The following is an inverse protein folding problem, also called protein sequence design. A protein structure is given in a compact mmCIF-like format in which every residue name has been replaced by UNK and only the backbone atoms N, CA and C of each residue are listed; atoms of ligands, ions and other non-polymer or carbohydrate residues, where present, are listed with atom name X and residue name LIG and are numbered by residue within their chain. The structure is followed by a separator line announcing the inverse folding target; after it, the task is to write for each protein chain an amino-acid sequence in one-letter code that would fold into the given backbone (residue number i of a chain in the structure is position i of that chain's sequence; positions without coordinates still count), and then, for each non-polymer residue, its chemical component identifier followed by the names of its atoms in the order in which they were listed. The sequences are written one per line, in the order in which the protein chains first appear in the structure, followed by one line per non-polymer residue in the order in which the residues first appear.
data_IF_453095687153
#
_entry.id   IF_453095687153
#
_cell.length_a   1.000
_cell.length_b   1.000
_cell.length_c   1.000
_cell.angle_alpha   90.00
_cell.angle_beta   90.00
_cell.angle_gamma   90.00
#
_symmetry.space_group_name_H-M   'P 1'
#
loop_
_entity.id
_entity.type
_entity.pdbx_description
1 polymer ?
#
# COMPACT_ATOMS: atom_id res chain seq x y z
N UNK A 1 3.75 -27.08 -20.96
CA UNK A 1 2.66 -25.56 -20.68
C UNK A 1 3.75 -25.29 -19.88
N UNK A 2 4.86 -24.33 -19.99
CA UNK A 2 5.81 -23.50 -19.30
C UNK A 2 4.77 -22.62 -18.59
N UNK A 3 4.79 -23.01 -17.14
CA UNK A 3 4.52 -22.21 -15.91
C UNK A 3 4.92 -20.89 -15.98
N UNK A 4 4.07 -19.83 -16.34
CA UNK A 4 4.66 -18.43 -16.50
C UNK A 4 4.27 -17.90 -14.92
N UNK A 5 5.78 -17.60 -14.51
CA UNK A 5 5.87 -17.27 -13.11
C UNK A 5 5.35 -15.79 -13.21
N UNK A 6 3.86 -15.37 -11.77
CA UNK A 6 3.42 -14.67 -11.58
C UNK A 6 4.20 -13.43 -11.29
N UNK A 7 4.07 -12.10 -11.56
CA UNK A 7 4.85 -10.78 -10.55
C UNK A 7 4.63 -11.19 -8.89
N UNK A 8 3.43 -11.96 -8.86
CA UNK A 8 3.68 -12.31 -6.71
C UNK A 8 4.54 -13.78 -6.63
N UNK A 9 4.66 -14.43 -7.56
CA UNK A 9 5.22 -15.28 -7.28
C UNK A 9 7.32 -14.99 -7.00
N UNK A 10 6.93 -13.86 -7.86
CA UNK A 10 8.75 -13.40 -7.72
C UNK A 10 8.57 -12.33 -6.44
N UNK A 11 7.90 -11.56 -6.26
CA UNK A 11 8.10 -10.76 -5.16
C UNK A 11 8.15 -11.89 -3.70
N UNK A 12 7.15 -12.94 -3.86
CA UNK A 12 7.62 -13.93 -3.34
C UNK A 12 8.73 -14.36 -2.74
N UNK A 13 9.28 -14.68 -3.76
CA UNK A 13 10.56 -15.82 -4.26
C UNK A 13 12.12 -15.15 -3.75
N UNK A 14 11.46 -13.53 -4.05
CA UNK A 14 12.90 -12.42 -3.83
C UNK A 14 12.61 -11.49 -2.54
N UNK A 15 11.62 -12.02 -2.07
CA UNK A 15 10.81 -11.00 -0.99
C UNK A 15 12.39 -10.84 0.45
N UNK A 16 13.54 -11.85 1.03
CA UNK A 16 14.01 -11.69 1.60
C UNK A 16 15.83 -11.30 0.82
N UNK A 17 15.77 -10.97 -0.44
CA UNK A 17 16.82 -10.87 -1.75
C UNK A 17 17.60 -8.95 -1.19
N UNK A 18 18.39 -8.97 -1.24
CA UNK A 18 19.25 -8.04 -1.48
C UNK A 18 18.91 -7.10 -2.76
N UNK A 19 17.44 -5.63 -2.74
CA UNK A 19 17.34 -5.21 -4.03
C UNK A 19 18.08 -4.71 -4.77
N UNK A 20 19.15 -4.04 -3.94
CA UNK A 20 20.58 -3.78 -5.23
C UNK A 20 20.65 -4.28 -5.72
N UNK A 21 21.38 -5.74 -5.85
CA UNK A 21 22.11 -6.55 -5.96
C UNK A 21 20.72 -7.33 -6.81
N UNK A 22 19.51 -7.30 -6.90
CA UNK A 22 18.32 -7.62 -7.62
C UNK A 22 18.10 -7.10 -8.46
N UNK A 23 18.69 -5.60 -8.69
CA UNK A 23 18.57 -4.90 -10.02
C UNK A 23 19.20 -4.64 -10.76
N UNK A 24 20.86 -5.31 -10.02
CA UNK A 24 22.08 -5.89 -11.42
C UNK A 24 22.07 -6.88 -12.23
N UNK A 25 20.72 -7.81 -11.67
CA UNK A 25 20.78 -9.06 -12.85
C UNK A 25 20.02 -8.48 -13.67
N UNK A 26 20.28 -9.61 -14.82
CA UNK A 26 19.14 -9.04 -15.98
C UNK A 26 18.52 -10.19 -15.99
N UNK A 27 17.26 -9.79 -15.53
CA UNK A 27 15.85 -10.81 -14.98
C UNK A 27 14.90 -10.71 -16.53
N UNK A 28 14.76 -11.83 -17.20
CA UNK A 28 13.88 -11.65 -18.44
C UNK A 28 12.44 -11.98 -17.97
N UNK A 29 11.42 -11.27 -17.83
CA UNK A 29 9.95 -11.25 -17.59
C UNK A 29 9.33 -11.00 -17.99
N UNK A 30 7.51 -11.66 -18.10
CA UNK A 30 6.62 -10.98 -18.90
C UNK A 30 5.70 -9.32 -17.88
N UNK A 31 6.72 -9.53 -17.39
CA UNK A 31 6.25 -8.07 -15.99
C UNK A 31 7.26 -6.99 -16.21
N UNK A 32 6.90 -6.11 -15.35
CA UNK A 32 7.82 -4.67 -15.10
C UNK A 32 8.69 -4.96 -13.56
N UNK A 33 9.73 -5.62 -13.96
CA UNK A 33 10.51 -6.42 -13.27
C UNK A 33 11.29 -5.33 -12.28
N UNK A 34 11.19 -3.93 -12.76
CA UNK A 34 11.92 -2.90 -12.02
C UNK A 34 10.51 -2.22 -10.70
N UNK A 35 9.33 -2.61 -11.26
CA UNK A 35 8.10 -2.43 -10.51
C UNK A 35 8.09 -3.40 -9.15
N UNK A 36 8.20 -4.59 -9.43
CA UNK A 36 8.19 -6.10 -8.71
C UNK A 36 9.44 -5.99 -7.63
N UNK A 37 10.39 -5.06 -8.04
CA UNK A 37 11.43 -5.14 -6.69
C UNK A 37 11.56 -3.61 -6.24
N UNK A 38 10.79 -2.99 -6.70
CA UNK A 38 9.87 -1.68 -5.52
C UNK A 38 9.25 -2.46 -5.11
N UNK A 39 8.26 -3.16 -5.03
CA UNK A 39 7.65 -3.42 -4.06
C UNK A 39 7.66 -4.97 -3.25
N UNK A 40 9.06 -5.45 -3.83
CA UNK A 40 9.85 -5.85 -2.41
C UNK A 40 10.75 -5.08 -1.34
N UNK A 41 11.19 -4.13 -1.83
CA UNK A 41 11.24 -3.52 -1.24
C UNK A 41 10.48 -2.41 -0.33
N UNK A 42 9.59 -2.22 -0.72
CA UNK A 42 8.77 -1.06 0.01
C UNK A 42 7.91 -2.31 1.06
N UNK A 43 7.96 -3.53 0.80
CA UNK A 43 7.34 -4.13 1.50
C UNK A 43 8.28 -4.44 3.13
N UNK A 44 9.88 -4.93 2.85
CA UNK A 44 11.21 -4.43 3.35
C UNK A 44 10.93 -4.02 4.90
N UNK A 45 10.76 -2.28 4.17
CA UNK A 45 10.72 -1.10 4.72
C UNK A 45 9.32 -0.85 6.26
N UNK A 46 8.62 -1.88 5.57
CA UNK A 46 7.04 -1.44 6.32
C UNK A 46 7.21 -2.53 7.10
N UNK A 47 7.86 -4.07 7.32
CA UNK A 47 7.51 -5.04 7.69
C UNK A 47 6.97 -4.94 9.29
N UNK A 48 8.01 -4.15 10.13
CA UNK A 48 7.96 -4.29 11.37
C UNK A 48 6.63 -2.79 11.60
N UNK A 49 6.72 -1.45 10.95
CA UNK A 49 5.68 -0.65 10.90
C UNK A 49 4.22 -1.17 10.56
N UNK A 50 3.65 -2.03 9.39
CA UNK A 50 2.61 -2.57 9.10
C UNK A 50 2.37 -3.74 8.75
N UNK A 51 2.83 -4.69 9.55
CA UNK A 51 3.28 -6.05 8.99
C UNK A 51 1.99 -6.93 8.64
N UNK A 52 0.63 -6.48 8.30
CA UNK A 52 -0.18 -6.92 8.29
C UNK A 52 -0.84 -6.44 6.55
N UNK A 53 -0.43 -5.65 6.04
CA UNK A 53 -0.10 -4.71 4.96
C UNK A 53 0.93 -5.61 4.20
N UNK A 54 2.21 -5.54 4.87
CA UNK A 54 3.37 -6.34 4.23
C UNK A 54 3.31 -7.67 3.68
N UNK A 55 2.62 -8.15 4.51
CA UNK A 55 2.51 -9.84 4.17
C UNK A 55 0.87 -9.91 3.22
N UNK A 56 0.38 -8.96 3.20
CA UNK A 56 -0.90 -8.82 2.07
C UNK A 56 -0.30 -8.74 1.16
N UNK A 57 -0.60 -9.71 0.11
CA UNK A 57 0.29 -9.68 -1.73
C UNK A 57 -0.53 -9.18 -2.56
N UNK A 58 -1.66 -8.95 -1.87
CA UNK A 58 -3.25 -7.84 -2.88
C UNK A 58 -2.63 -6.52 -2.77
N UNK A 59 -1.51 -6.08 -1.88
CA UNK A 59 -1.92 -4.56 -1.42
C UNK A 59 -0.33 -4.15 -2.18
N UNK A 60 -0.50 -2.84 -3.11
CA UNK A 60 0.56 -1.86 -3.74
C UNK A 60 0.76 -1.18 -3.16
N UNK A 61 2.39 -0.89 -3.31
CA UNK A 61 3.14 0.38 -2.81
C UNK A 61 3.54 1.60 -4.03
N UNK A 62 2.58 2.27 -4.16
CA UNK A 62 3.16 3.25 -4.90
C UNK A 62 4.05 3.64 -5.23
N UNK A 63 5.20 3.95 -4.27
CA UNK A 63 6.52 4.77 -3.94
C UNK A 63 7.27 3.63 -2.95
N UNK A 64 8.57 4.09 -2.79
CA UNK A 64 8.91 4.08 -1.17
C UNK A 64 9.08 4.99 -0.43
N UNK A 65 8.88 6.23 -0.77
CA UNK A 65 8.54 7.49 0.03
C UNK A 65 7.05 7.10 0.81
N UNK A 66 5.79 6.81 -0.22
CA UNK A 66 4.76 6.09 0.79
C UNK A 66 4.71 5.34 1.93
N UNK A 67 5.71 4.57 2.26
CA UNK A 67 6.23 3.63 2.80
C UNK A 67 6.92 4.20 4.28
N UNK A 68 7.50 5.13 4.03
CA UNK A 68 8.41 6.10 4.71
C UNK A 68 7.58 6.94 5.07
N UNK A 69 6.88 7.18 4.54
CA UNK A 69 6.23 8.97 5.53
C UNK A 69 4.31 8.08 5.87
N UNK A 70 3.81 7.03 5.60
CA UNK A 70 2.75 6.51 6.53
C UNK A 70 2.75 6.08 7.85
N UNK A 71 1.64 6.21 8.27
CA UNK A 71 1.75 5.78 9.98
C UNK A 71 1.87 4.57 10.00
N UNK A 72 2.40 3.78 11.32
CA UNK A 72 2.46 2.80 11.79
C UNK A 72 1.20 1.92 11.87
N UNK A 73 1.00 0.90 12.16
CA UNK A 73 -0.15 0.18 13.03
C UNK A 73 -0.84 0.92 14.10
N UNK A 74 0.20 1.03 14.68
CA UNK A 74 -0.23 1.52 16.46
C UNK A 74 -0.70 2.98 16.71
N UNK A 75 0.39 3.63 15.23
CA UNK A 75 0.01 4.88 15.32
C UNK A 75 -1.80 5.10 14.59
N UNK A 76 -1.99 4.66 13.64
CA UNK A 76 -3.20 4.85 12.95
C UNK A 76 -3.97 4.26 14.33
N UNK A 77 -4.23 3.30 15.01
CA UNK A 77 -5.34 2.47 15.56
C UNK A 77 -5.33 3.70 16.67
N UNK A 78 -4.05 4.41 17.22
CA UNK A 78 -4.11 5.71 18.27
C UNK A 78 -5.11 6.78 17.98
N UNK A 79 -4.86 7.45 16.06
CA UNK A 79 -5.28 8.24 15.92
C UNK A 79 -7.32 7.27 15.26
N UNK A 80 -7.42 6.71 15.32
CA UNK A 80 -8.64 5.25 15.00
C UNK A 80 -9.65 6.10 16.25
N UNK A 81 -8.71 5.77 17.51
CA UNK A 81 -9.57 5.93 18.66
C UNK A 81 -9.81 7.67 18.89
N UNK A 82 -9.52 8.60 18.35
CA UNK A 82 -9.80 10.06 18.48
C UNK A 82 -10.70 10.15 17.50
N UNK A 83 -11.34 9.31 16.48
CA UNK A 83 -12.33 9.75 15.16
C UNK A 83 -13.83 9.47 16.41
N UNK A 84 -14.66 10.59 15.83
CA UNK A 84 -16.16 10.73 16.46
C UNK A 84 -16.59 10.29 15.23
N UNK A 85 -18.12 9.59 15.41
CA UNK A 85 -18.88 8.88 14.84
C UNK A 85 -19.22 10.23 13.96
N UNK A 86 -19.53 9.37 12.88
CA UNK A 86 -19.36 10.33 11.37
C UNK A 86 -18.90 10.03 10.18
N UNK A 87 -18.84 11.68 9.34
CA UNK A 87 -17.88 11.54 8.41
C UNK A 87 -16.65 12.36 8.49
N UNK A 88 -15.79 11.80 7.92
CA UNK A 88 -14.40 11.62 8.18
C UNK A 88 -13.57 12.12 6.77
N UNK A 89 -12.87 13.54 6.62
CA UNK A 89 -12.34 13.33 5.57
C UNK A 89 -10.34 13.49 5.87
N UNK A 90 -9.49 13.01 5.29
CA UNK A 90 -8.07 12.45 5.36
C UNK A 90 -7.77 14.01 4.20
N UNK A 91 -7.17 14.46 4.61
CA UNK A 91 -6.58 15.46 3.57
C UNK A 91 -5.20 15.16 3.09
N UNK A 92 -4.69 14.66 3.54
CA UNK A 92 -3.02 14.10 3.37
C UNK A 92 -3.22 12.52 3.16
N UNK A 93 -3.69 11.64 2.42
CA UNK A 93 -4.45 10.14 1.92
C UNK A 93 -3.26 9.38 2.07
N UNK A 94 -1.97 10.02 1.27
CA UNK A 94 -0.88 8.92 0.73
C UNK A 94 -1.19 7.92 0.69
N UNK A 95 -0.37 6.63 1.17
CA UNK A 95 -0.30 5.59 1.52
C UNK A 95 -2.14 4.64 1.48
N UNK A 96 -2.98 5.52 2.36
CA UNK A 96 -4.67 5.33 2.66
C UNK A 96 -4.53 4.35 4.10
N UNK A 97 -3.04 4.53 4.98
CA UNK A 97 -3.49 3.62 5.70
C UNK A 97 -3.89 4.08 7.27
N UNK A 98 -3.85 5.18 7.69
CA UNK A 98 -5.09 6.21 8.33
C UNK A 98 -6.52 6.51 8.02
N UNK A 99 -6.66 6.79 6.69
CA UNK A 99 -8.00 6.17 6.15
C UNK A 99 -8.76 4.93 6.17
N UNK A 100 -8.00 4.06 6.23
CA UNK A 100 -8.14 2.73 6.28
C UNK A 100 -8.74 2.02 7.69
N UNK A 101 -7.54 2.72 8.61
CA UNK A 101 -8.30 2.42 9.87
C UNK A 101 -9.38 3.50 10.41
N UNK A 102 -9.35 5.14 9.83
CA UNK A 102 -10.33 5.71 10.47
C UNK A 102 -11.83 5.18 9.91
N UNK A 103 -11.80 4.51 8.61
CA UNK A 103 -13.23 4.01 7.94
C UNK A 103 -13.49 2.99 8.84
N UNK A 104 -12.86 2.24 9.74
CA UNK A 104 -13.47 1.29 10.86
C UNK A 104 -14.20 2.18 11.92
N UNK A 105 -14.80 3.58 11.65
CA UNK A 105 -15.29 4.14 12.97
C UNK A 105 -15.83 5.07 12.28
N UNK A 106 -15.57 5.28 10.92
CA UNK A 106 -16.54 6.37 10.69
C UNK A 106 -17.82 6.05 9.61
N UNK A 107 -18.75 7.02 9.41
CA UNK A 107 -20.09 6.32 8.29
C UNK A 107 -19.34 6.33 6.84
N UNK A 108 -18.37 7.52 6.71
CA UNK A 108 -17.59 7.38 5.72
C UNK A 108 -16.67 8.22 5.73
N UNK A 109 -15.76 7.93 5.52
CA UNK A 109 -14.04 8.46 4.74
C UNK A 109 -14.34 9.01 3.29
N UNK A 110 -13.60 10.37 3.21
CA UNK A 110 -13.08 10.84 2.06
C UNK A 110 -11.31 10.97 1.87
N UNK A 111 -10.68 10.40 1.36
CA UNK A 111 -9.42 10.22 1.29
C UNK A 111 -9.10 11.27 -0.06
N UNK A 112 -8.24 12.02 0.15
CA UNK A 112 -7.48 13.23 -0.53
C UNK A 112 -6.32 13.00 -1.01
N UNK A 113 -5.94 12.98 -1.99
CA UNK A 113 -4.29 12.56 -2.47
C UNK A 113 -4.57 13.86 -3.86
N UNK A 114 -3.29 14.61 -3.81
CA UNK A 114 -2.57 14.81 -5.01
C UNK A 114 -1.98 14.27 -6.01
N UNK A 115 -1.80 13.24 -5.56
CA UNK A 115 -1.04 12.21 -6.70
C UNK A 115 -1.63 11.32 -6.97
N UNK A 116 -1.88 11.23 -8.61
CA UNK A 116 -2.58 9.97 -9.09
C UNK A 116 -2.44 8.93 -9.52
N UNK A 117 -1.09 8.80 -9.27
CA UNK A 117 -0.59 6.87 -9.03
C UNK A 117 -1.29 6.73 -7.46
N UNK A 118 -0.96 7.52 -6.48
CA UNK A 118 -1.43 7.61 -4.83
C UNK A 118 -2.49 6.96 -5.40
N UNK A 119 -3.27 7.80 -5.57
CA UNK A 119 -5.22 7.85 -5.93
C UNK A 119 -5.35 6.31 -6.30
N UNK A 120 -4.77 5.92 -7.43
CA UNK A 120 -4.91 4.53 -7.90
C UNK A 120 -4.47 3.69 -7.12
N UNK A 121 -3.18 3.60 -6.47
CA UNK A 121 -3.17 2.32 -5.60
C UNK A 121 -4.00 2.52 -4.70
N UNK A 122 -4.30 3.67 -3.72
CA UNK A 122 -5.49 3.63 -3.04
C UNK A 122 -6.94 3.13 -3.36
N UNK A 123 -7.09 3.10 -4.35
CA UNK A 123 -8.53 2.52 -5.12
C UNK A 123 -8.22 1.12 -5.03
N UNK A 124 -7.34 0.62 -5.19
CA UNK A 124 -6.77 -1.23 -5.41
C UNK A 124 -6.89 -1.78 -4.03
N UNK A 125 -6.12 -0.71 -3.13
CA UNK A 125 -5.89 -1.59 -1.83
C UNK A 125 -7.06 -1.07 -0.91
N UNK A 126 -8.22 -0.46 -1.04
CA UNK A 126 -9.46 -0.13 -0.12
C UNK A 126 -10.15 -1.32 -0.62
N UNK A 127 -10.06 -1.23 -1.95
CA UNK A 127 -11.01 -2.83 -2.89
C UNK A 127 -10.33 -4.16 -2.60
N UNK A 128 -9.04 -4.10 -2.07
CA UNK A 128 -8.45 -5.62 -1.70
C UNK A 128 -8.73 -5.88 -0.23
N UNK A 129 -8.73 -5.18 0.69
CA UNK A 129 -9.06 -5.03 1.96
C UNK A 129 -10.54 -4.69 2.48
N UNK A 130 -11.00 -5.25 1.58
CA UNK A 130 -13.09 -5.54 1.81
C UNK A 130 -13.23 -3.45 1.64
N UNK A 131 -13.09 -2.78 1.83
CA UNK A 131 -13.27 -1.61 2.33
C UNK A 131 -13.95 -0.91 1.94
N UNK A 132 -15.65 -0.53 2.12
CA UNK A 132 -16.63 0.09 0.95
C UNK A 132 -16.99 1.23 1.54
N UNK A 133 -16.87 2.04 2.43
CA UNK A 133 -17.05 3.62 3.22
C UNK A 133 -15.69 4.47 3.03
N UNK A 134 -15.12 4.46 1.96
CA UNK A 134 -14.12 4.88 1.48
C UNK A 134 -14.15 5.78 0.09
N UNK A 135 -14.41 6.97 -0.23
CA UNK A 135 -14.20 7.86 -1.47
C UNK A 135 -12.85 8.35 -1.50
N UNK A 136 -12.14 7.49 -2.82
CA UNK A 136 -10.71 8.52 -3.21
C UNK A 136 -10.98 9.59 -4.25
N UNK A 137 -10.48 10.82 -3.27
CA UNK A 137 -10.68 11.73 -4.45
C UNK A 137 -9.14 12.33 -4.81
N UNK A 138 -8.84 12.69 -6.33
CA UNK A 138 -7.81 13.28 -6.54
C UNK A 138 -7.88 14.93 -6.74
N UNK A 139 -7.30 15.40 -5.58
CA UNK A 139 -7.54 16.98 -5.18
C UNK A 139 -6.63 17.01 -4.42
N UNK A 140 -5.94 18.54 -4.36
CA UNK A 140 -4.94 19.16 -3.79
C UNK A 140 -5.68 19.76 -2.42
#
# INVERSE_FOLDING_TARGET
MMYQKSIQDFILEYSDFDTNKLRLKNIQADFDVAWAIQQIEARKKIRDKLPTWASNMNIVFPSILSTEQCSSELTARYKQNLIIPGDTVDLTGGLGVDSFFFSQKSDHVVYVEQLAEYCRAAKQNFKNLCTDNITVTHDD
#
